data_IF_251565425379
#
_entry.id   IF_251565425379
#
_cell.length_a   1.000
_cell.length_b   1.000
_cell.length_c   1.000
_cell.angle_alpha   90.00
_cell.angle_beta   90.00
_cell.angle_gamma   90.00
#
_symmetry.space_group_name_H-M   'P 1'
#
loop_
_entity.id
_entity.type
_entity.pdbx_description
1 polymer ?
#
# COMPACT_ATOMS: atom_id res chain seq x y z
N UNK A 1 3.48 -9.16 -18.57
CA UNK A 1 1.93 -9.26 -18.72
C UNK A 1 1.64 -10.24 -19.67
N UNK A 2 0.39 -11.31 -19.64
CA UNK A 2 0.24 -11.89 -20.07
C UNK A 2 -1.40 -11.82 -20.67
N UNK A 3 -2.15 -12.21 -21.83
CA UNK A 3 -3.87 -12.20 -21.99
C UNK A 3 -4.03 -10.77 -22.61
N UNK A 4 -5.63 -10.23 -22.22
CA UNK A 4 -5.35 -9.26 -23.15
C UNK A 4 -4.89 -7.70 -21.83
N UNK A 5 -4.30 -7.10 -22.60
CA UNK A 5 -4.27 -6.26 -21.53
C UNK A 5 -4.91 -4.71 -21.60
N UNK A 6 -5.88 -4.63 -22.54
CA UNK A 6 -6.97 -3.77 -22.04
C UNK A 6 -7.92 -3.99 -21.57
N UNK A 7 -8.13 -4.65 -20.58
CA UNK A 7 -8.97 -5.07 -19.49
C UNK A 7 -8.34 -4.90 -18.10
N UNK A 8 -9.45 -4.27 -17.45
CA UNK A 8 -9.25 -3.54 -16.29
C UNK A 8 -9.29 -4.44 -14.86
N UNK A 9 -8.41 -4.71 -14.02
CA UNK A 9 -8.73 -5.65 -12.88
C UNK A 9 -8.92 -4.53 -11.85
N UNK A 10 -9.89 -5.39 -10.93
CA UNK A 10 -10.17 -3.99 -9.78
C UNK A 10 -9.30 -4.76 -8.52
N UNK A 11 -8.74 -3.34 -8.25
CA UNK A 11 -8.01 -3.45 -7.05
C UNK A 11 -8.66 -3.20 -5.67
N UNK A 12 -7.88 -3.83 -4.76
CA UNK A 12 -8.57 -3.68 -3.27
C UNK A 12 -6.87 -3.91 -2.30
N UNK A 13 -6.89 -3.10 -1.23
CA UNK A 13 -5.77 -3.19 -0.49
C UNK A 13 -6.23 -3.23 1.01
N UNK A 14 -5.72 -4.19 1.78
CA UNK A 14 -6.06 -4.50 2.72
C UNK A 14 -5.19 -4.45 3.78
N UNK A 15 -5.04 -4.32 5.44
CA UNK A 15 -4.24 -4.56 6.07
C UNK A 15 -4.11 -6.11 6.41
N UNK A 16 -3.19 -6.80 6.73
CA UNK A 16 -2.84 -8.27 6.76
C UNK A 16 -2.69 -8.35 8.45
N UNK A 17 -3.84 -9.75 8.42
CA UNK A 17 -3.75 -10.21 9.80
C UNK A 17 -3.36 -11.82 9.84
N UNK A 18 -3.11 -11.65 8.88
CA UNK A 18 -1.79 -13.13 9.29
C UNK A 18 -0.70 -12.83 9.46
N UNK A 19 0.20 -13.11 10.77
CA UNK A 19 1.78 -13.07 10.80
C UNK A 19 2.80 -13.16 10.10
N UNK A 20 3.13 -13.12 9.25
CA UNK A 20 4.31 -13.86 8.17
C UNK A 20 5.74 -13.52 9.36
N UNK A 21 5.93 -14.93 9.56
CA UNK A 21 7.71 -15.22 10.32
C UNK A 21 8.27 -15.76 9.22
N UNK A 22 9.39 -15.21 9.19
CA UNK A 22 11.20 -15.67 8.35
C UNK A 22 11.30 -17.46 9.07
N UNK A 23 10.97 -17.54 10.33
CA UNK A 23 11.61 -18.50 11.21
C UNK A 23 9.94 -19.65 11.88
N UNK A 24 9.89 -21.19 11.80
CA UNK A 24 8.96 -21.72 12.25
C UNK A 24 8.80 -21.34 13.92
N UNK A 25 7.70 -20.81 14.28
CA UNK A 25 7.45 -20.39 15.92
C UNK A 25 7.49 -21.78 16.83
N UNK A 26 7.15 -22.45 16.23
CA UNK A 26 7.42 -24.09 17.01
C UNK A 26 8.25 -24.83 16.59
N UNK A 27 9.36 -24.96 15.60
CA UNK A 27 10.31 -25.50 15.07
C UNK A 27 11.35 -24.14 14.49
N UNK A 28 12.60 -22.92 15.51
CA UNK A 28 12.72 -21.98 14.78
C UNK A 28 13.92 -22.28 13.75
N UNK A 29 14.57 -23.78 14.33
CA UNK A 29 15.74 -24.19 12.85
C UNK A 29 14.69 -24.40 11.62
N UNK A 30 13.74 -23.98 11.55
CA UNK A 30 13.54 -24.32 10.38
C UNK A 30 12.20 -23.07 9.16
N UNK A 31 12.53 -22.78 8.50
CA UNK A 31 12.03 -21.60 7.49
C UNK A 31 10.98 -21.88 7.40
N UNK A 32 10.04 -21.11 7.62
CA UNK A 32 8.19 -21.01 7.51
C UNK A 32 8.12 -20.99 5.79
N UNK A 33 7.33 -21.89 5.34
CA UNK A 33 6.93 -22.33 3.90
C UNK A 33 5.28 -21.58 3.90
N UNK A 34 5.43 -20.46 2.75
CA UNK A 34 3.95 -19.82 2.63
C UNK A 34 3.24 -20.79 1.17
N UNK A 35 2.45 -21.48 0.89
CA UNK A 35 2.11 -21.76 -0.27
C UNK A 35 0.86 -20.92 -0.73
N UNK A 36 0.56 -20.78 -2.31
CA UNK A 36 -0.34 -19.91 -2.86
C UNK A 36 -1.96 -20.59 -2.38
N UNK A 37 -1.75 -21.75 -2.09
CA UNK A 37 -3.16 -22.45 -1.91
C UNK A 37 -3.64 -21.76 0.14
N UNK A 38 -2.93 -21.60 0.90
CA UNK A 38 -2.91 -21.15 1.95
C UNK A 38 -3.74 -19.74 1.97
N UNK A 39 -4.70 -19.60 3.43
CA UNK A 39 -5.44 -18.43 3.39
C UNK A 39 -4.56 -17.78 4.12
N UNK A 40 -4.80 -16.36 3.79
CA UNK A 40 -3.88 -15.40 4.43
C UNK A 40 -4.89 -14.10 5.13
N UNK A 41 -5.04 -14.17 6.25
CA UNK A 41 -6.79 -13.29 6.72
C UNK A 41 -5.93 -12.13 7.15
N UNK A 42 -7.00 -11.02 6.36
CA UNK A 42 -7.13 -9.36 6.06
C UNK A 42 -8.01 -8.95 6.50
N UNK A 43 -8.04 -8.20 7.09
CA UNK A 43 -9.09 -6.97 7.38
C UNK A 43 -10.36 -7.08 6.85
N UNK A 44 -11.20 -7.13 6.78
CA UNK A 44 -12.64 -6.93 6.22
C UNK A 44 -12.78 -4.94 5.47
N UNK A 45 -11.73 -4.07 6.19
CA UNK A 45 -11.88 -2.39 5.49
C UNK A 45 -10.62 -2.61 4.75
N UNK A 46 -11.07 -1.94 3.51
CA UNK A 46 -10.88 -1.52 2.72
C UNK A 46 -9.71 -0.25 2.83
N UNK A 47 -8.15 -0.27 2.47
CA UNK A 47 -7.37 0.79 3.03
C UNK A 47 -6.98 1.58 1.61
N UNK A 48 -7.43 1.10 0.51
CA UNK A 48 -7.79 2.05 -0.85
C UNK A 48 -8.65 3.13 -0.46
N UNK A 49 -8.68 4.20 -0.98
CA UNK A 49 -9.63 5.34 -1.12
C UNK A 49 -10.85 5.41 -2.44
N UNK A 50 -10.22 4.94 -3.17
CA UNK A 50 -11.13 4.43 -4.39
C UNK A 50 -11.88 2.89 -3.98
N UNK A 51 -13.03 3.22 -3.86
CA UNK A 51 -13.15 1.99 -3.82
C UNK A 51 -13.59 0.98 -5.08
N UNK A 52 -12.94 -0.57 -5.40
CA UNK A 52 -12.83 -1.55 -6.25
C UNK A 52 -12.01 -0.34 -7.58
N UNK A 53 -10.95 -0.09 -6.92
CA UNK A 53 -10.11 0.71 -7.96
C UNK A 53 -9.89 0.17 -9.01
N UNK A 54 -10.00 0.51 -10.10
CA UNK A 54 -9.69 -0.08 -11.77
C UNK A 54 -8.32 0.12 -12.15
N UNK A 55 -7.69 -0.58 -12.20
CA UNK A 55 -6.50 -0.67 -12.93
C UNK A 55 -6.30 -1.41 -14.47
N UNK A 56 -6.22 -0.64 -15.22
CA UNK A 56 -5.22 -1.12 -16.18
C UNK A 56 -4.05 -1.46 -16.65
N UNK A 57 -3.32 -2.82 -17.39
CA UNK A 57 -2.05 -2.80 -17.41
C UNK A 57 -1.85 -1.71 -18.55
N UNK A 58 -0.32 -1.48 -18.69
CA UNK A 58 0.18 -0.26 -19.51
C UNK A 58 -0.02 1.46 -18.83
N UNK A 59 -0.60 1.48 -18.22
CA UNK A 59 -0.86 2.77 -17.33
C UNK A 59 0.09 3.30 -16.92
N UNK A 60 0.14 4.41 -17.32
CA UNK A 60 1.41 5.68 -16.13
C UNK A 60 0.47 6.18 -15.22
N UNK A 61 1.14 5.42 -13.90
CA UNK A 61 -0.03 6.42 -12.99
C UNK A 61 0.75 7.69 -12.59
N UNK A 62 -0.35 8.38 -11.82
CA UNK A 62 0.09 10.09 -11.80
C UNK A 62 -0.58 9.43 -9.92
N UNK A 63 -0.12 10.28 -8.98
CA UNK A 63 -0.29 10.91 -7.95
C UNK A 63 -0.98 11.80 -7.39
N UNK A 64 -2.07 12.12 -6.76
CA UNK A 64 -2.76 13.13 -6.83
C UNK A 64 -2.51 13.31 -5.24
N UNK A 65 -1.96 14.62 -4.58
CA UNK A 65 -1.38 15.30 -3.83
C UNK A 65 -2.54 16.21 -3.40
N UNK A 66 -3.72 16.18 -2.24
CA UNK A 66 -4.76 16.79 -1.55
C UNK A 66 -4.07 17.83 -0.59
N UNK A 67 -4.35 19.25 -0.77
CA UNK A 67 -3.76 19.86 0.32
C UNK A 67 -5.01 20.44 1.06
N UNK A 68 -5.21 20.20 2.13
CA UNK A 68 -6.34 20.49 3.50
C UNK A 68 -5.82 21.57 3.61
N UNK A 69 -7.00 22.90 4.11
CA UNK A 69 -6.66 23.56 5.41
C UNK A 69 -6.62 23.26 6.60
N UNK A 70 -5.39 23.24 7.68
CA UNK A 70 -5.69 22.15 8.82
C UNK A 70 -6.47 22.69 9.93
N UNK A 71 -7.05 24.12 10.06
CA UNK A 71 -8.25 24.76 10.60
C UNK A 71 -9.84 24.30 10.35
N UNK A 72 -9.81 23.43 8.96
CA UNK A 72 -11.37 23.19 8.73
C UNK A 72 -11.23 22.02 7.42
N UNK A 73 -10.16 21.37 7.25
CA UNK A 73 -10.08 20.08 6.49
C UNK A 73 -10.04 20.06 5.03
N UNK A 74 -10.99 21.75 4.82
CA UNK A 74 -11.12 21.90 3.54
C UNK A 74 -9.75 21.93 2.41
N UNK A 75 -10.38 20.98 1.46
CA UNK A 75 -9.46 20.66 0.49
C UNK A 75 -9.42 22.25 -0.31
N UNK A 76 -7.75 23.06 -0.79
CA UNK A 76 -8.07 24.06 -1.24
C UNK A 76 -7.23 24.26 -2.37
N UNK A 77 -6.29 23.00 -2.94
CA UNK A 77 -5.24 22.82 -3.77
C UNK A 77 -5.38 21.05 -3.96
N UNK A 78 -5.46 21.05 -5.54
CA UNK A 78 -5.04 19.42 -5.54
C UNK A 78 -3.44 19.48 -6.74
N UNK A 79 -2.56 18.84 -6.33
CA UNK A 79 -1.21 18.54 -7.02
C UNK A 79 -1.18 17.09 -7.83
N UNK A 80 -0.93 17.57 -9.17
CA UNK A 80 -0.66 16.12 -9.59
C UNK A 80 0.91 15.53 -9.90
N UNK A 81 1.14 14.58 -9.41
CA UNK A 81 2.83 14.03 -9.74
C UNK A 81 2.62 13.30 -10.50
N UNK A 82 3.22 13.11 -11.86
CA UNK A 82 3.36 12.01 -12.75
C UNK A 82 4.89 11.34 -12.27
N UNK A 83 4.94 9.97 -12.48
CA UNK A 83 5.84 9.42 -12.29
C UNK A 83 6.68 9.63 -13.27
N UNK A 84 7.58 9.96 -13.32
CA UNK A 84 8.84 10.49 -14.33
C UNK A 84 9.26 8.85 -14.82
N UNK A 85 8.99 7.88 -14.38
CA UNK A 85 9.72 6.93 -14.56
C UNK A 85 9.23 5.96 -15.90
N UNK A 86 10.25 5.51 -16.89
CA UNK A 86 10.36 4.58 -18.04
C UNK A 86 9.26 3.49 -17.76
N UNK A 87 9.10 2.92 -15.92
CA UNK A 87 8.86 1.65 -15.87
C UNK A 87 7.57 1.87 -15.15
N UNK A 88 6.41 0.88 -15.92
CA UNK A 88 4.80 0.43 -15.52
C UNK A 88 4.92 0.50 -13.88
N UNK A 89 4.41 1.82 -13.29
CA UNK A 89 4.06 1.51 -11.79
C UNK A 89 2.43 1.70 -11.84
N UNK A 90 2.10 1.21 -10.35
CA UNK A 90 0.71 1.21 -9.42
C UNK A 90 0.86 2.43 -8.77
N UNK A 91 -0.06 3.18 -8.56
CA UNK A 91 -0.20 3.93 -7.89
C UNK A 91 -1.72 3.59 -7.20
N UNK A 92 -1.52 3.28 -5.85
CA UNK A 92 -3.07 2.80 -5.24
C UNK A 92 -3.30 3.81 -3.96
N UNK A 93 -4.02 4.87 -4.42
CA UNK A 93 -4.10 6.05 -3.31
C UNK A 93 -4.95 5.68 -2.16
N UNK A 94 -4.79 5.42 -0.88
CA UNK A 94 -4.89 4.84 0.43
C UNK A 94 -6.07 6.03 1.03
N UNK A 95 -6.67 5.85 2.46
CA UNK A 95 -7.64 6.57 2.85
C UNK A 95 -6.93 6.96 3.75
N UNK A 96 -7.24 8.51 3.96
CA UNK A 96 -6.05 9.45 5.29
C UNK A 96 -6.15 8.94 6.24
N UNK A 97 -7.93 8.66 6.43
CA UNK A 97 -7.75 8.73 8.35
C UNK A 97 -7.95 7.66 8.61
N UNK A 98 -7.55 6.59 8.27
CA UNK A 98 -7.27 4.99 7.85
C UNK A 98 -5.26 4.66 8.42
N UNK A 99 -5.01 5.57 7.60
CA UNK A 99 -3.80 5.21 7.72
C UNK A 99 -2.93 6.40 9.05
N UNK A 100 -3.73 7.56 8.94
CA UNK A 100 -3.53 8.26 10.33
C UNK A 100 -3.66 7.54 11.58
N UNK A 101 -5.09 6.73 11.61
CA UNK A 101 -5.39 6.06 12.49
C UNK A 101 -4.30 4.98 12.78
N UNK A 102 -3.83 4.35 11.87
CA UNK A 102 -3.26 3.08 12.06
C UNK A 102 -1.46 3.19 12.23
N UNK A 103 -1.29 4.52 11.65
CA UNK A 103 0.45 4.81 11.52
C UNK A 103 0.19 5.73 12.66
N UNK A 104 -0.19 7.31 12.50
CA UNK A 104 0.27 8.48 13.40
C UNK A 104 -0.54 8.50 14.58
N UNK A 105 -1.66 7.88 14.69
CA UNK A 105 -2.33 7.91 16.14
C UNK A 105 -1.46 7.02 16.67
N UNK A 106 -0.62 6.29 16.34
CA UNK A 106 0.01 4.99 17.01
C UNK A 106 1.56 5.39 17.78
N UNK A 107 1.78 6.60 17.33
CA UNK A 107 3.22 6.67 17.22
C UNK A 107 3.73 6.62 18.77
N UNK A 108 3.38 7.00 19.83
CA UNK A 108 3.83 7.19 21.17
C UNK A 108 2.91 6.36 22.00
N UNK A 109 2.19 4.78 21.44
CA UNK A 109 2.02 4.24 22.52
C UNK A 109 2.80 2.63 21.86
N UNK A 110 2.47 1.35 22.81
CA UNK A 110 3.42 0.43 22.80
C UNK A 110 4.06 -0.70 21.30
N UNK A 111 2.64 0.14 20.44
CA UNK A 111 2.93 -0.65 19.24
C UNK A 111 3.88 0.17 17.90
N UNK A 112 4.40 0.91 18.54
CA UNK A 112 5.73 1.86 17.95
C UNK A 112 7.06 1.61 19.17
N UNK A 113 7.26 1.28 20.37
CA UNK A 113 7.87 0.89 21.05
C UNK A 113 9.28 0.74 20.37
N UNK A 114 9.22 -0.92 19.34
CA UNK A 114 10.14 -1.23 18.69
C UNK A 114 9.70 -1.97 17.37
N UNK A 115 10.78 -1.89 16.47
CA UNK A 115 10.61 -2.69 15.30
C UNK A 115 9.67 -4.09 15.37
N UNK A 116 9.63 -4.90 16.10
CA UNK A 116 9.36 -6.13 16.55
C UNK A 116 7.58 -5.97 17.01
N UNK A 117 7.67 -4.84 17.75
CA UNK A 117 6.01 -4.50 18.21
C UNK A 117 5.20 -3.74 16.82
N UNK A 118 5.90 -3.35 16.10
CA UNK A 118 5.44 -2.71 14.93
C UNK A 118 4.91 -3.84 14.01
N UNK A 119 5.67 -4.68 14.17
CA UNK A 119 5.87 -5.79 12.99
C UNK A 119 4.54 -7.05 13.76
N UNK A 120 4.46 -6.59 14.95
CA UNK A 120 2.98 -7.75 15.49
C UNK A 120 2.14 -6.92 15.08
N UNK A 121 2.17 -5.77 15.05
CA UNK A 121 0.95 -4.73 15.58
C UNK A 121 0.49 -4.66 13.94
N UNK A 122 1.28 -3.69 12.60
CA UNK A 122 1.27 -3.63 11.16
C UNK A 122 1.97 -4.73 10.73
N UNK A 123 1.20 -6.16 10.16
CA UNK A 123 1.57 -7.86 10.02
C UNK A 123 2.02 -7.19 8.89
N UNK A 124 1.02 -6.33 7.94
CA UNK A 124 1.45 -6.19 6.10
C UNK A 124 0.25 -5.75 5.84
N UNK A 125 0.73 -5.64 4.21
CA UNK A 125 -0.75 -5.33 3.50
C UNK A 125 -0.41 -6.42 2.52
N UNK A 126 -2.41 -6.88 2.17
CA UNK A 126 -2.91 -7.46 1.03
C UNK A 126 -3.51 -6.63 0.07
N UNK A 127 -2.45 -7.25 -1.31
CA UNK A 127 -3.17 -6.64 -2.45
C UNK A 127 -4.32 -7.95 -2.94
N UNK A 128 -5.39 -7.41 -3.27
CA UNK A 128 -6.06 -8.37 -3.69
C UNK A 128 -6.67 -7.88 -5.03
N UNK A 129 -5.92 -8.64 -6.56
CA UNK A 129 -6.67 -7.81 -7.76
C UNK A 129 -8.08 -9.25 -8.03
N UNK A 130 -9.33 -8.86 -8.27
CA UNK A 130 -10.40 -9.04 -9.05
C UNK A 130 -10.58 -8.92 -10.08
N UNK A 131 -11.35 -9.90 -11.08
CA UNK A 131 -11.29 -9.61 -12.39
C UNK A 131 -11.37 -11.13 -13.28
N UNK A 132 -12.24 -11.52 -14.26
CA UNK A 132 -12.81 -12.43 -15.12
C UNK A 132 -11.93 -12.06 -16.50
N UNK A 133 -11.10 -11.19 -16.66
CA UNK A 133 -10.42 -11.17 -17.81
C UNK A 133 -9.15 -12.03 -18.29
N UNK A 134 -8.49 -13.25 -17.88
CA UNK A 134 -7.75 -14.30 -18.02
C UNK A 134 -6.44 -13.77 -18.71
N UNK A 135 -6.03 -12.60 -17.64
CA UNK A 135 -5.17 -11.49 -17.93
C UNK A 135 -4.54 -12.10 -16.96
N UNK A 136 -2.76 -12.33 -16.46
CA UNK A 136 -2.15 -12.23 -15.56
C UNK A 136 -0.99 -11.02 -15.40
N UNK A 137 -0.63 -10.72 -14.42
CA UNK A 137 0.26 -9.33 -14.00
C UNK A 137 1.11 -9.48 -13.45
N UNK A 138 2.73 -9.44 -13.54
CA UNK A 138 3.77 -10.12 -12.26
C UNK A 138 3.97 -8.62 -12.06
N UNK A 139 4.11 -8.58 -10.70
CA UNK A 139 4.55 -7.42 -10.29
C UNK A 139 5.89 -7.81 -9.70
N UNK A 140 6.78 -6.76 -9.70
CA UNK A 140 8.25 -7.44 -9.22
C UNK A 140 8.32 -6.60 -7.77
N UNK A 141 8.95 -6.96 -6.57
CA UNK A 141 9.36 -6.76 -5.49
C UNK A 141 10.53 -6.95 -4.93
N UNK A 142 11.41 -7.58 -6.02
CA UNK A 142 12.64 -8.06 -5.83
C UNK A 142 13.69 -6.76 -6.39
N UNK A 143 13.69 -6.01 -7.01
CA UNK A 143 14.32 -4.80 -8.16
C UNK A 143 14.68 -3.68 -6.52
N UNK A 144 15.65 -3.22 -6.15
CA UNK A 144 16.18 -2.59 -5.20
C UNK A 144 15.22 -1.14 -5.71
N UNK A 145 15.23 -0.99 -6.74
CA UNK A 145 15.06 0.51 -7.06
C UNK A 145 13.41 0.71 -7.32
N UNK A 146 12.70 -0.93 -7.64
CA UNK A 146 11.43 -0.67 -8.05
C UNK A 146 10.76 -1.76 -7.03
N UNK A 147 10.81 -1.23 -5.79
CA UNK A 147 9.83 -1.64 -4.38
C UNK A 147 8.96 -1.23 -4.08
N UNK A 148 7.98 -2.29 -3.49
CA UNK A 148 6.37 -1.31 -3.41
C UNK A 148 6.87 -0.71 -2.12
N UNK A 149 5.83 0.81 -1.90
CA UNK A 149 6.39 1.69 -1.30
C UNK A 149 4.89 2.49 -0.52
N UNK A 150 5.12 3.53 0.70
CA UNK A 150 4.13 3.40 0.70
C UNK A 150 4.34 4.91 0.86
N UNK A 151 4.31 6.30 0.02
CA UNK A 151 4.23 7.77 0.02
C UNK A 151 3.88 8.70 0.82
N UNK A 152 4.18 8.80 1.64
CA UNK A 152 3.13 10.38 2.42
C UNK A 152 3.45 11.81 2.33
N UNK A 153 2.55 12.05 1.68
CA UNK A 153 2.71 13.69 1.28
C UNK A 153 1.97 13.89 1.85
N UNK A 154 2.63 15.23 3.27
CA UNK A 154 2.01 16.18 3.77
C UNK A 154 3.02 17.82 3.75
N UNK A 155 2.21 18.38 4.62
CA UNK A 155 2.84 19.87 4.70
C UNK A 155 3.09 20.19 6.32
N UNK A 156 4.09 20.88 6.56
CA UNK A 156 4.20 21.21 7.50
C UNK A 156 4.54 22.79 7.55
N UNK A 157 4.21 23.12 9.16
CA UNK A 157 4.39 24.67 9.02
C UNK A 157 5.48 25.50 9.60
N UNK A 158 6.17 25.84 9.07
CA UNK A 158 7.47 26.00 9.46
C UNK A 158 7.66 27.42 10.08
N UNK A 159 8.06 27.87 11.02
CA UNK A 159 7.71 29.26 12.02
C UNK A 159 9.85 29.87 10.93
N UNK A 160 9.20 30.88 10.05
CA UNK A 160 10.57 31.62 9.87
C UNK A 160 10.78 32.79 10.34
N UNK A 161 12.18 32.49 11.20
CA UNK A 161 12.72 33.66 11.90
C UNK A 161 13.08 35.23 10.95
N UNK A 162 12.25 36.05 11.44
CA UNK A 162 12.70 37.36 11.40
C UNK A 162 11.37 38.15 11.89
N UNK A 163 11.12 38.11 13.09
CA UNK A 163 10.64 38.96 13.90
C UNK A 163 8.84 38.95 13.54
N UNK A 164 8.50 39.04 12.46
CA UNK A 164 7.28 38.54 11.91
C UNK A 164 6.87 37.18 11.87
N UNK A 165 5.78 36.82 12.19
CA UNK A 165 5.45 35.24 12.43
C UNK A 165 4.54 34.91 10.64
N UNK A 166 5.60 34.64 9.89
CA UNK A 166 5.40 34.08 8.66
C UNK A 166 5.10 32.58 8.81
N UNK A 167 4.01 31.91 8.36
CA UNK A 167 4.11 30.56 8.38
C UNK A 167 4.09 30.00 7.10
N UNK A 168 5.30 29.80 6.89
CA UNK A 168 5.55 28.72 6.00
C UNK A 168 5.22 27.23 5.36
N UNK A 169 3.97 27.16 4.51
CA UNK A 169 3.98 25.51 4.22
C UNK A 169 4.69 24.90 3.23
N UNK A 170 5.88 24.27 3.92
CA UNK A 170 6.79 23.36 2.90
C UNK A 170 6.30 22.00 2.83
N UNK A 171 6.34 21.53 1.59
CA UNK A 171 5.70 20.30 1.32
C UNK A 171 6.73 18.99 2.10
N UNK A 172 6.35 17.86 2.20
CA UNK A 172 7.08 16.69 2.97
C UNK A 172 6.83 15.57 2.46
N UNK A 173 7.06 14.45 1.90
CA UNK A 173 7.38 13.21 1.60
C UNK A 173 8.59 12.65 2.32
N UNK A 174 7.51 11.26 3.46
CA UNK A 174 8.30 10.69 3.81
C UNK A 174 7.52 9.01 3.17
N UNK A 175 8.64 8.77 2.78
CA UNK A 175 8.62 7.09 2.24
C UNK A 175 8.75 6.02 2.99
N UNK A 176 7.87 5.33 3.07
CA UNK A 176 8.10 3.60 4.00
C UNK A 176 8.24 2.62 2.66
N UNK A 177 9.33 1.82 2.96
CA UNK A 177 9.84 0.79 2.10
C UNK A 177 8.81 -0.51 2.49
N UNK A 178 8.05 -1.02 1.93
CA UNK A 178 7.57 -2.46 1.93
C UNK A 178 8.99 -3.32 2.05
N UNK A 179 8.98 -3.92 2.99
CA UNK A 179 9.86 -4.94 3.00
C UNK A 179 9.57 -6.35 3.92
N UNK A 180 10.65 -7.05 3.95
CA UNK A 180 10.03 -8.52 4.70
C UNK A 180 9.68 -9.95 3.49
N UNK A 181 8.83 -10.78 4.65
CA UNK A 181 8.18 -11.53 3.64
C UNK A 181 7.35 -11.68 2.82
N UNK A 182 7.04 -11.88 1.62
CA UNK A 182 5.79 -11.69 0.61
C UNK A 182 5.60 -13.40 -0.07
N UNK A 183 4.35 -12.80 -0.12
CA UNK A 183 3.57 -14.57 -0.72
C UNK A 183 2.50 -14.16 -1.77
N UNK A 184 1.95 -15.40 -2.90
CA UNK A 184 0.82 -15.05 -3.47
C UNK A 184 0.20 -16.02 -2.94
N UNK A 185 -1.11 -15.37 -3.20
CA UNK A 185 -2.38 -16.12 -3.14
C UNK A 185 -3.34 -16.45 -4.49
N UNK A 186 -3.55 -17.39 -4.71
CA UNK A 186 -4.39 -17.82 -5.86
C UNK A 186 -5.11 -18.62 -5.73
N UNK A 187 -6.49 -18.44 -5.75
CA UNK A 187 -7.78 -18.80 -6.02
C UNK A 187 -8.25 -19.65 -7.60
N UNK A 188 -8.18 -20.91 -7.58
CA UNK A 188 -8.04 -21.53 -8.43
C UNK A 188 -9.89 -21.98 -8.62
N UNK A 189 -10.89 -21.29 -9.23
CA UNK A 189 -12.01 -22.03 -9.99
C UNK A 189 -11.72 -23.35 -10.66
N UNK A 190 -11.73 -24.38 -10.43
CA UNK A 190 -11.82 -25.80 -11.49
C UNK A 190 -12.88 -25.66 -12.26
N UNK A 191 -12.08 -25.51 -13.93
CA UNK A 191 -13.14 -25.51 -14.88
C UNK A 191 -14.23 -26.78 -15.07
N UNK A 192 -15.14 -26.28 -15.13
CA UNK A 192 -16.44 -26.56 -15.17
C UNK A 192 -16.23 -27.67 -16.62
N UNK A 193 -15.82 -28.85 -16.36
CA UNK A 193 -15.48 -30.31 -16.97
C UNK A 193 -17.16 -30.07 -18.04
N UNK A 194 -17.29 -29.53 -19.20
CA UNK A 194 -18.42 -29.50 -20.35
C UNK A 194 -18.15 -31.11 -20.06
N UNK A 195 -19.79 -32.11 -20.24
CA UNK A 195 -20.19 -32.76 -20.71
C UNK A 195 -19.53 -33.68 -22.50
#
# INVERSE_FOLDING_TARGET
>A
IIGDQAQPFTLNVFRLETYLSGLNPTTPALINRYFSDQIYEASTQKLNSVEDLQFTPNRRDTAQFVKRRLSTGIVYATDTIAYANSNPSISIPLKEDLIKELLFDQYETSNFASQDAFNDYFRGIKIQAEGDNGSLISLSFNNNNLRPLIDIYYTNTVLVDGGTVVFDTVKKTDTFLLSGIRTNQYKTTPAVQLP
#
